data_IF_774227609194
#
_entry.id   IF_774227609194
#
_cell.length_a   1.000
_cell.length_b   1.000
_cell.length_c   1.000
_cell.angle_alpha   90.00
_cell.angle_beta   90.00
_cell.angle_gamma   90.00
#
_symmetry.space_group_name_H-M   'P 1'
#
loop_
_entity.id
_entity.type
_entity.pdbx_description
1 polymer ?
#
# COMPACT_ATOMS: atom_id res chain seq x y z
N UNK A 1 9.05 5.37 10.03
CA UNK A 1 10.11 4.46 9.90
C UNK A 1 11.08 4.44 8.96
N UNK A 2 10.89 5.42 8.24
CA UNK A 2 11.90 5.75 7.25
C UNK A 2 12.48 7.50 6.62
N UNK A 3 12.13 7.76 7.86
CA UNK A 3 12.73 9.54 8.17
C UNK A 3 13.72 9.83 7.70
N UNK A 4 14.49 9.31 7.94
CA UNK A 4 15.73 9.74 7.62
C UNK A 4 16.75 9.12 6.58
N UNK A 5 16.04 8.53 6.08
CA UNK A 5 16.39 7.40 4.73
C UNK A 5 16.31 8.40 2.92
N UNK A 6 17.24 8.32 2.85
CA UNK A 6 17.48 9.15 1.29
C UNK A 6 17.73 8.21 -0.42
N UNK A 7 17.65 7.28 0.32
CA UNK A 7 18.11 5.97 -0.85
C UNK A 7 17.03 6.58 -2.10
N UNK A 8 17.40 6.30 -3.04
CA UNK A 8 16.95 6.43 -4.36
C UNK A 8 16.20 5.45 -4.25
N UNK A 9 15.20 5.48 -4.97
CA UNK A 9 14.30 3.89 -5.03
C UNK A 9 14.45 3.12 -6.19
N UNK A 10 14.34 2.20 -6.25
CA UNK A 10 14.47 1.21 -7.16
C UNK A 10 14.12 1.26 -8.88
N UNK A 11 14.83 0.86 -9.84
CA UNK A 11 14.26 1.31 -11.33
C UNK A 11 13.16 0.45 -11.36
N UNK A 12 12.68 -0.18 -10.89
CA UNK A 12 10.90 -1.20 -11.07
C UNK A 12 9.78 0.20 -9.94
N UNK A 13 10.71 0.77 -9.26
CA UNK A 13 9.53 1.18 -8.12
C UNK A 13 8.40 2.35 -8.95
N UNK A 14 7.13 2.03 -8.48
CA UNK A 14 6.70 3.26 -8.67
C UNK A 14 6.47 4.11 -7.47
N UNK A 15 6.71 5.54 -7.83
CA UNK A 15 6.48 6.94 -6.53
C UNK A 15 5.62 6.97 -5.94
N UNK A 16 5.54 6.25 -4.62
CA UNK A 16 3.51 6.50 -3.94
C UNK A 16 3.78 7.14 -3.02
N UNK A 17 5.20 7.95 -2.39
CA UNK A 17 5.30 8.36 -1.18
C UNK A 17 4.49 9.50 -0.81
N UNK A 18 4.02 9.80 -0.10
CA UNK A 18 3.06 10.96 0.20
C UNK A 18 2.11 10.30 1.52
N UNK A 19 1.33 11.34 1.95
CA UNK A 19 0.05 11.11 2.92
C UNK A 19 -1.39 11.16 1.54
N UNK A 20 -2.00 9.82 2.08
CA UNK A 20 -3.31 9.73 1.04
C UNK A 20 -4.10 9.88 1.84
N UNK A 21 -5.64 9.94 1.32
CA UNK A 21 -6.58 10.38 1.84
C UNK A 21 -7.79 9.30 0.33
N UNK A 22 -8.43 8.11 1.28
CA UNK A 22 -9.48 7.74 0.45
C UNK A 22 -10.69 8.63 0.21
N UNK A 23 -10.99 8.81 -0.60
CA UNK A 23 -12.06 10.19 -1.60
C UNK A 23 -13.07 9.20 -2.26
N UNK A 24 -12.60 8.17 -2.67
CA UNK A 24 -14.00 7.01 -3.60
C UNK A 24 -13.44 5.47 -2.97
N UNK A 25 -14.41 5.19 -3.29
CA UNK A 25 -14.90 3.76 -2.93
C UNK A 25 -15.39 2.82 -3.78
N UNK A 26 -14.96 1.98 -4.89
CA UNK A 26 -15.89 1.24 -5.65
C UNK A 26 -15.73 -0.12 -5.32
N UNK A 27 -17.39 -0.97 -5.16
CA UNK A 27 -17.51 -2.28 -4.95
C UNK A 27 -18.32 -2.91 -6.62
N UNK A 28 -18.13 -3.59 -7.36
CA UNK A 28 -18.76 -4.45 -8.05
C UNK A 28 -18.35 -3.62 -9.69
N UNK A 29 -17.67 -2.40 -9.57
CA UNK A 29 -17.30 -1.09 -10.61
C UNK A 29 -18.14 -0.01 -10.29
N UNK A 30 -19.14 -0.38 -8.46
CA UNK A 30 -20.45 1.07 -8.74
C UNK A 30 -19.40 1.29 -7.36
N UNK A 31 -20.08 2.63 -7.60
CA UNK A 31 -19.49 3.85 -6.48
C UNK A 31 -20.05 3.86 -5.10
N UNK A 32 -19.66 3.34 -4.09
CA UNK A 32 -20.28 3.80 -2.86
C UNK A 32 -19.90 4.53 -1.83
N UNK A 33 -20.40 5.44 -1.73
CA UNK A 33 -20.38 6.83 -1.13
C UNK A 33 -20.29 6.72 0.52
N UNK A 34 -20.85 5.82 0.82
CA UNK A 34 -20.77 5.66 2.63
C UNK A 34 -20.09 4.34 2.92
N UNK A 35 -19.42 4.17 2.35
CA UNK A 35 -18.29 2.79 2.70
C UNK A 35 -17.54 3.46 3.91
N UNK A 36 -17.54 2.20 4.79
CA UNK A 36 -16.52 2.49 5.51
C UNK A 36 -14.89 3.54 6.02
N UNK A 37 -14.41 2.44 4.25
CA UNK A 37 -13.28 3.71 3.95
C UNK A 37 -12.92 4.91 3.57
N UNK A 38 -14.30 5.61 3.44
CA UNK A 38 -14.09 6.57 2.72
C UNK A 38 -13.42 7.75 4.13
N UNK A 39 -12.35 8.75 4.05
CA UNK A 39 -11.64 9.36 4.53
C UNK A 39 -10.41 8.77 5.45
N UNK A 40 -10.25 7.08 5.31
CA UNK A 40 -8.78 6.23 5.63
C UNK A 40 -7.71 6.68 4.93
N UNK A 41 -6.80 7.25 5.90
CA UNK A 41 -5.34 7.88 5.45
C UNK A 41 -4.27 6.75 5.50
N UNK A 42 -3.98 6.84 4.59
CA UNK A 42 -2.31 6.08 4.57
C UNK A 42 -1.14 7.03 4.14
N UNK A 43 -0.33 6.83 5.23
CA UNK A 43 0.91 7.38 5.21
C UNK A 43 2.58 6.22 4.05
N UNK A 44 2.65 6.55 3.07
CA UNK A 44 3.21 5.77 2.02
C UNK A 44 4.92 6.49 2.25
N UNK A 45 5.82 5.49 2.86
CA UNK A 45 7.43 5.81 2.90
C UNK A 45 8.15 5.03 1.59
N UNK A 46 8.92 5.26 0.56
CA UNK A 46 9.98 4.21 0.43
C UNK A 46 11.75 4.69 0.22
N UNK A 47 12.25 3.73 0.11
CA UNK A 47 13.72 3.91 -0.49
C UNK A 47 14.27 2.30 -0.47
N UNK A 48 14.78 2.50 -1.80
CA UNK A 48 15.40 1.56 -2.65
C UNK A 48 13.88 0.63 -3.31
N UNK A 49 13.83 -0.68 -2.66
CA UNK A 49 12.75 -1.22 -2.96
C UNK A 49 12.22 -1.68 -1.71
N UNK A 50 12.34 -1.01 -0.82
CA UNK A 50 11.28 -0.90 0.35
C UNK A 50 10.21 -0.20 0.42
N UNK A 51 8.85 -0.26 0.87
CA UNK A 51 7.62 0.07 0.85
C UNK A 51 7.10 -0.05 2.36
N UNK A 52 7.10 1.68 2.76
CA UNK A 52 6.27 1.18 4.50
C UNK A 52 5.03 1.82 4.26
N UNK A 53 3.62 1.13 4.76
CA UNK A 53 1.88 1.91 4.41
C UNK A 53 2.16 1.89 6.34
N UNK A 54 2.08 2.95 6.53
CA UNK A 54 1.30 3.41 8.01
C UNK A 54 -0.32 3.49 7.61
N UNK A 55 -1.41 2.92 8.27
CA UNK A 55 -2.60 2.98 8.16
C UNK A 55 -3.82 2.15 9.02
N UNK A 56 -4.15 2.81 9.78
CA UNK A 56 -5.53 2.67 10.78
C UNK A 56 -4.72 1.72 11.98
N UNK A 57 -3.51 2.30 12.93
CA UNK A 57 -2.70 1.46 13.45
C UNK A 57 -2.20 0.24 12.98
N UNK A 58 -2.19 0.27 11.99
CA UNK A 58 -1.40 -0.94 11.28
C UNK A 58 0.17 -0.52 10.43
N UNK A 59 1.12 -1.17 10.60
CA UNK A 59 2.04 -0.71 9.56
C UNK A 59 2.59 -1.78 8.68
N UNK A 60 2.28 -1.97 7.48
CA UNK A 60 3.08 -2.82 6.24
C UNK A 60 4.37 -2.77 5.71
N UNK A 61 5.39 -3.10 6.54
CA UNK A 61 7.00 -2.84 6.37
C UNK A 61 7.36 -4.14 5.12
N UNK A 62 7.65 -3.74 3.74
CA UNK A 62 7.85 -4.21 2.37
C UNK A 62 9.04 -4.09 1.85
N UNK A 63 9.77 -5.42 1.40
CA UNK A 63 10.76 -5.18 0.51
C UNK A 63 9.78 -5.80 -0.63
N UNK A 64 9.72 -5.16 -1.76
CA UNK A 64 9.16 -5.65 -2.92
C UNK A 64 10.43 -6.16 -4.10
N UNK A 65 10.75 -7.60 -3.32
CA UNK A 65 12.30 -8.62 -4.38
C UNK A 65 11.01 -9.95 -4.66
N UNK A 66 9.95 -9.80 -4.33
CA UNK A 66 9.29 -11.54 -4.93
C UNK A 66 9.59 -12.53 -3.71
N UNK A 67 9.95 -11.98 -2.85
CA UNK A 67 10.62 -13.17 -1.57
C UNK A 67 9.77 -13.30 -0.44
N UNK A 68 9.49 -14.18 0.01
CA UNK A 68 9.28 -14.15 1.20
C UNK A 68 9.80 -13.67 2.70
N UNK A 69 11.02 -14.01 2.06
CA UNK A 69 11.62 -13.39 3.50
C UNK A 69 12.53 -12.51 3.81
N UNK A 70 12.27 -11.67 2.63
CA UNK A 70 12.32 -10.02 2.45
C UNK A 70 10.86 -9.76 2.70
N UNK A 71 10.01 -9.79 2.39
CA UNK A 71 8.47 -9.74 2.45
C UNK A 71 8.36 -9.25 3.87
N UNK A 72 7.63 -8.79 4.67
CA UNK A 72 7.09 -8.40 5.17
C UNK A 72 6.99 -8.32 6.45
N UNK A 73 6.36 -7.49 7.41
CA UNK A 73 5.41 -7.79 8.76
C UNK A 73 4.47 -7.06 8.65
N UNK A 74 3.70 -7.43 8.41
CA UNK A 74 2.36 -6.62 9.02
C UNK A 74 1.95 -6.60 10.15
N UNK A 75 2.09 -5.69 10.91
CA UNK A 75 1.91 -5.76 11.89
C UNK A 75 1.19 -4.87 12.52
N UNK A 76 -0.10 -5.52 13.74
CA UNK A 76 -1.24 -5.34 14.51
C UNK A 76 -0.63 -3.30 14.65
N UNK A 77 -1.07 -2.86 15.32
CA UNK A 77 -1.41 -1.74 16.48
C UNK A 77 -0.46 -1.74 17.57
N UNK A 78 -0.68 -3.17 18.35
CA UNK A 78 -0.27 -3.82 19.65
C UNK A 78 0.73 -4.30 19.20
N UNK A 79 1.28 -4.56 18.09
CA UNK A 79 2.71 -5.61 17.34
C UNK A 79 2.96 -6.73 17.85
N UNK A 80 1.28 -7.54 18.72
CA UNK A 80 0.90 -9.43 18.46
C UNK A 80 1.12 -9.73 17.87
N UNK A 81 0.33 -9.38 16.17
CA UNK A 81 0.22 -10.06 14.90
C UNK A 81 0.83 -9.72 13.83
N UNK A 82 1.69 -11.08 13.05
CA UNK A 82 2.80 -10.72 12.16
C UNK A 82 2.35 -11.64 10.91
N UNK A 83 2.06 -10.99 9.45
CA UNK A 83 1.61 -11.64 8.91
C UNK A 83 2.48 -12.02 7.23
N UNK A 84 3.14 -12.90 6.96
CA UNK A 84 3.80 -13.06 6.16
C UNK A 84 3.38 -12.29 4.32
N UNK A 85 4.27 -11.68 4.01
CA UNK A 85 3.71 -11.09 2.76
C UNK A 85 4.68 -11.62 1.30
N UNK A 86 4.49 -11.63 0.07
CA UNK A 86 5.15 -11.15 -0.99
C UNK A 86 5.10 -10.02 -1.83
N UNK A 87 5.61 -9.17 -1.53
CA UNK A 87 5.61 -7.67 -2.23
C UNK A 87 6.34 -7.59 -3.81
N UNK A 88 6.00 -7.19 -4.84
CA UNK A 88 6.59 -6.92 -5.88
C UNK A 88 6.94 -5.49 -6.53
N UNK A 89 7.18 -5.14 -7.18
CA UNK A 89 6.72 -3.73 -8.35
C UNK A 89 6.74 -4.29 -9.68
N UNK A 90 5.21 -4.75 -10.73
CA UNK A 90 4.90 -5.13 -11.61
C UNK A 90 4.56 -4.48 -12.58
N UNK A 91 5.58 -3.53 -13.82
CA UNK A 91 4.72 -2.88 -14.80
C UNK A 91 4.51 -2.17 -14.59
N UNK A 92 4.66 -1.01 -12.83
CA UNK A 92 3.94 0.46 -12.21
C UNK A 92 2.97 0.19 -11.52
N UNK A 93 2.96 -1.04 -11.00
CA UNK A 93 2.22 -1.56 -9.80
C UNK A 93 2.85 -2.25 -8.76
N UNK A 94 2.64 -1.87 -7.77
CA UNK A 94 2.91 -2.03 -6.46
C UNK A 94 1.76 -3.24 -6.12
N UNK A 95 2.29 -4.69 -5.96
CA UNK A 95 1.60 -5.92 -6.03
C UNK A 95 2.00 -6.56 -4.55
N UNK A 96 0.88 -6.74 -3.31
CA UNK A 96 1.45 -7.39 -2.25
C UNK A 96 -0.15 -8.45 -2.06
N UNK A 97 0.90 -9.91 -1.91
CA UNK A 97 0.06 -11.09 -1.83
C UNK A 97 0.25 -11.76 -0.77
N UNK A 98 -0.46 -11.43 0.79
CA UNK A 98 -0.13 -12.55 1.73
C UNK A 98 -0.13 -14.23 1.54
N UNK A 99 0.93 -14.41 2.23
CA UNK A 99 1.16 -16.06 1.93
C UNK A 99 0.21 -17.15 1.64
N UNK A 100 -1.05 -17.03 2.94
CA UNK A 100 -2.01 -17.75 3.05
C UNK A 100 -3.33 -17.50 2.38
N UNK A 101 -3.54 -16.83 2.19
CA UNK A 101 -4.89 -15.83 1.56
C UNK A 101 -4.35 -15.85 0.04
N UNK A 102 -5.75 -15.76 -0.58
CA UNK A 102 -5.98 -15.81 -1.96
C UNK A 102 -6.25 -14.72 -2.35
N UNK A 103 -5.63 -13.58 -1.75
CA UNK A 103 -6.37 -12.18 -1.46
C UNK A 103 -4.73 -11.70 -2.43
N UNK A 104 -5.24 -10.60 -3.53
CA UNK A 104 -3.91 -9.93 -4.01
C UNK A 104 -4.54 -8.45 -3.85
N UNK A 105 -3.48 -7.55 -3.28
CA UNK A 105 -3.54 -5.98 -2.96
C UNK A 105 -2.40 -5.17 -4.04
N UNK A 106 -2.99 -4.18 -5.04
CA UNK A 106 -2.33 -3.52 -5.96
C UNK A 106 -2.55 -2.10 -5.54
N UNK A 107 -1.76 -1.22 -5.53
CA UNK A 107 -1.72 0.32 -6.01
C UNK A 107 -0.66 0.68 -6.63
N UNK A 108 -1.29 1.73 -7.64
CA UNK A 108 -0.90 2.38 -8.82
C UNK A 108 -0.90 3.79 -8.82
N UNK A 109 -0.27 4.99 -9.87
CA UNK A 109 -0.89 6.10 -9.82
C UNK A 109 -1.76 6.18 -11.16
N UNK A 110 -2.84 6.56 -11.15
CA UNK A 110 -3.48 7.04 -12.20
C UNK A 110 -3.77 8.72 -11.94
N UNK A 111 -2.64 9.51 -13.19
CA UNK A 111 -2.34 10.75 -12.98
C UNK A 111 -2.10 11.28 -11.96
N UNK A 112 -2.34 12.14 -10.83
CA UNK A 112 -2.09 12.73 -9.80
C UNK A 112 -3.01 11.76 -8.84
N UNK A 113 -3.93 10.68 -8.69
CA UNK A 113 -4.19 9.95 -7.93
C UNK A 113 -3.92 8.72 -7.20
N UNK A 114 -3.42 8.19 -6.38
CA UNK A 114 -3.18 7.04 -6.07
C UNK A 114 -4.67 5.87 -6.08
N UNK A 115 -4.26 4.33 -6.97
CA UNK A 115 -5.41 3.48 -7.61
C UNK A 115 -5.35 2.28 -6.08
N UNK A 116 -6.46 1.98 -4.93
CA UNK A 116 -5.61 1.05 -4.13
C UNK A 116 -7.07 0.14 -4.61
N UNK A 117 -6.20 -1.08 -5.26
CA UNK A 117 -7.32 -2.44 -5.26
C UNK A 117 -7.07 -3.56 -4.17
N UNK A 118 -7.73 -3.57 -3.54
CA UNK A 118 -7.90 -4.72 -2.48
C UNK A 118 -8.76 -6.13 -3.17
N UNK A 119 -7.78 -6.95 -3.43
CA UNK A 119 -8.72 -8.05 -3.80
C UNK A 119 -9.78 -8.09 -4.30
N UNK A 120 -11.18 -9.00 -4.34
CA UNK A 120 -12.11 -9.07 -4.71
C UNK A 120 -13.35 -8.18 -4.29
N UNK A 121 -12.81 -7.28 -2.90
CA UNK A 121 -13.69 -6.56 -1.89
C UNK A 121 -14.06 -5.23 -2.41
N UNK A 122 -12.74 -4.62 -2.71
CA UNK A 122 -13.11 -2.95 -3.25
C UNK A 122 -12.29 -2.36 -4.11
N UNK A 123 -12.15 -1.37 -4.71
CA UNK A 123 -11.52 -0.33 -5.13
C UNK A 123 -11.41 0.99 -5.06
N UNK A 124 -10.14 1.32 -4.34
CA UNK A 124 -10.06 2.57 -3.41
C UNK A 124 -9.24 3.41 -4.88
N UNK A 125 -9.75 5.33 -4.90
CA UNK A 125 -8.91 6.23 -5.38
C UNK A 125 -8.63 6.90 -4.19
N UNK A 126 -7.43 7.52 -4.15
CA UNK A 126 -6.84 8.31 -2.59
C UNK A 126 -5.94 9.52 -3.52
N UNK A 127 -6.38 10.73 -3.27
CA UNK A 127 -5.98 11.58 -3.31
C UNK A 127 -4.97 12.35 -2.14
N UNK A 128 -3.65 12.68 -2.69
CA UNK A 128 -2.72 13.14 -1.92
C UNK A 128 -2.77 14.46 -0.75
N UNK A 129 -2.42 14.48 0.36
CA UNK A 129 -3.03 15.89 0.87
C UNK A 129 -1.69 16.18 1.33
N UNK A 130 -0.67 15.60 1.22
CA UNK A 130 0.90 16.19 1.35
C UNK A 130 2.17 15.22 1.32
N UNK A 131 3.34 15.96 0.73
CA UNK A 131 4.37 15.19 0.37
C UNK A 131 4.72 14.83 1.86
N UNK A 132 5.48 13.85 2.23
CA UNK A 132 5.72 13.35 3.28
C UNK A 132 7.46 14.38 3.44
#
# INVERSE_FOLDING_TARGET
>A
VLADCSDALSDDAVDMRGMWEVTEIRVDDEVVEDHFMIGHMQRIEQAANRVVVTAGGVVHDMRCDGTVENGVNDVDADFTREISVVATFEDGVHVLRPVDMSVEVRRYLDGAKLVWEYGPFFTAQLEKNSDL
#
